data_IF_877394977253
#
_entry.id   IF_877394977253
#
_cell.length_a   1.000
_cell.length_b   1.000
_cell.length_c   1.000
_cell.angle_alpha   90.00
_cell.angle_beta   90.00
_cell.angle_gamma   90.00
#
_symmetry.space_group_name_H-M   'P 1'
#
loop_
_entity.id
_entity.type
_entity.pdbx_description
1 polymer ?
#
# COMPACT_ATOMS: atom_id res chain seq x y z
N UNK A 1 -25.35 -9.86 -23.59
CA UNK A 1 -25.47 -10.39 -22.06
C UNK A 1 -24.01 -10.41 -21.10
N UNK A 2 -23.97 -9.12 -20.68
CA UNK A 2 -23.06 -8.84 -19.78
C UNK A 2 -23.04 -9.10 -18.30
N UNK A 3 -22.69 -10.47 -18.18
CA UNK A 3 -22.84 -11.25 -16.97
C UNK A 3 -21.27 -11.34 -16.43
N UNK A 4 -20.93 -10.33 -15.60
CA UNK A 4 -19.97 -10.13 -14.61
C UNK A 4 -19.21 -11.74 -14.40
N UNK A 5 -18.13 -11.47 -15.49
CA UNK A 5 -16.97 -12.45 -15.02
C UNK A 5 -16.35 -12.75 -13.62
N UNK A 6 -17.32 -12.31 -12.79
CA UNK A 6 -16.72 -11.68 -11.39
C UNK A 6 -16.89 -13.26 -10.33
N UNK A 7 -17.41 -14.59 -11.40
CA UNK A 7 -17.68 -15.98 -10.74
C UNK A 7 -17.18 -16.73 -11.12
N UNK A 8 -15.91 -16.44 -12.10
CA UNK A 8 -14.72 -17.56 -12.58
C UNK A 8 -14.09 -17.95 -11.05
N UNK A 9 -13.93 -19.19 -10.58
CA UNK A 9 -13.00 -19.59 -9.03
C UNK A 9 -11.62 -18.99 -8.95
N UNK A 10 -11.22 -19.01 -10.29
CA UNK A 10 -9.75 -18.29 -10.69
C UNK A 10 -9.72 -16.69 -10.49
N UNK A 11 -10.54 -15.99 -10.37
CA UNK A 11 -10.65 -14.48 -10.70
C UNK A 11 -10.56 -13.94 -9.07
N UNK A 12 -11.56 -14.90 -8.20
CA UNK A 12 -11.66 -14.29 -6.73
C UNK A 12 -10.41 -14.14 -6.21
N UNK A 13 -9.22 -15.50 -6.48
CA UNK A 13 -8.08 -15.33 -5.72
C UNK A 13 -7.38 -14.07 -5.87
N UNK A 14 -6.92 -13.95 -7.51
CA UNK A 14 -6.31 -12.93 -7.82
C UNK A 14 -6.59 -11.92 -7.01
N UNK A 15 -7.77 -11.09 -6.75
CA UNK A 15 -7.79 -9.83 -6.00
C UNK A 15 -7.41 -10.06 -4.66
N UNK A 16 -7.42 -11.11 -3.74
CA UNK A 16 -6.99 -11.26 -2.70
C UNK A 16 -5.88 -11.44 -2.53
N UNK A 17 -5.02 -11.89 -3.39
CA UNK A 17 -3.27 -11.84 -3.70
C UNK A 17 -2.92 -10.83 -3.95
N UNK A 18 -3.80 -9.79 -4.93
CA UNK A 18 -3.60 -8.62 -5.07
C UNK A 18 -3.45 -7.62 -4.00
N UNK A 19 -4.39 -7.72 -3.07
CA UNK A 19 -4.69 -7.30 -2.08
C UNK A 19 -3.98 -7.72 -0.96
N UNK A 20 -3.17 -8.72 -0.59
CA UNK A 20 -2.24 -9.37 0.23
C UNK A 20 -1.04 -8.94 -0.04
N UNK A 21 -0.59 -9.33 -1.18
CA UNK A 21 0.40 -9.15 -1.79
C UNK A 21 0.87 -7.21 -1.91
N UNK A 22 -0.50 -6.53 -1.82
CA UNK A 22 -0.48 -5.11 -1.75
C UNK A 22 0.30 -4.26 -0.75
N UNK A 23 -0.53 -4.97 0.61
CA UNK A 23 -0.39 -4.67 1.63
C UNK A 23 0.57 -4.86 2.31
N UNK A 24 1.30 -6.30 1.98
CA UNK A 24 2.65 -6.82 2.31
C UNK A 24 4.03 -5.60 1.65
N UNK A 25 3.85 -5.55 0.26
CA UNK A 25 4.64 -4.78 -0.22
C UNK A 25 4.73 -2.89 0.38
N UNK A 26 3.34 -2.86 0.52
CA UNK A 26 3.13 -1.29 1.24
C UNK A 26 3.90 -1.22 2.65
N UNK A 27 3.43 -2.71 3.31
CA UNK A 27 4.65 -2.25 4.25
C UNK A 27 5.76 -2.49 5.03
N UNK A 28 6.64 -3.40 3.59
CA UNK A 28 7.73 -3.22 3.39
C UNK A 28 8.54 -1.57 2.47
N UNK A 29 7.55 -1.14 2.13
CA UNK A 29 8.16 0.10 1.42
C UNK A 29 8.18 1.33 2.26
N UNK A 30 6.87 1.26 3.64
CA UNK A 30 6.84 2.11 4.64
C UNK A 30 8.04 1.88 5.52
N UNK A 31 8.39 0.58 5.77
CA UNK A 31 9.36 0.10 6.73
C UNK A 31 10.97 0.89 6.35
N UNK A 32 10.96 0.29 5.06
CA UNK A 32 12.58 0.48 3.92
C UNK A 32 12.72 2.30 4.03
N UNK A 33 11.17 3.26 3.27
CA UNK A 33 11.44 4.73 3.37
C UNK A 33 10.95 4.95 4.89
N UNK A 34 10.92 4.98 6.04
CA UNK A 34 10.73 5.29 7.28
C UNK A 34 11.73 6.40 7.48
N UNK A 35 12.74 5.91 7.20
CA UNK A 35 14.11 7.07 7.76
C UNK A 35 13.26 7.99 6.96
N UNK A 36 13.56 8.59 5.73
CA UNK A 36 13.11 9.63 4.73
C UNK A 36 11.71 9.88 5.05
N UNK A 37 10.79 9.14 5.34
CA UNK A 37 9.65 9.68 6.05
C UNK A 37 9.93 10.57 6.94
N UNK A 38 10.13 10.48 8.02
CA UNK A 38 10.70 10.54 9.70
C UNK A 38 11.34 11.80 9.18
N UNK A 39 12.57 12.01 8.37
CA UNK A 39 13.51 13.14 8.11
C UNK A 39 12.58 13.99 7.55
N UNK A 40 11.74 13.33 6.64
CA UNK A 40 10.79 14.87 6.03
C UNK A 40 9.57 15.11 6.81
N UNK A 41 8.96 14.37 7.56
CA UNK A 41 8.38 14.93 8.79
C UNK A 41 9.32 15.99 9.73
N UNK A 42 10.43 15.52 10.42
CA UNK A 42 11.26 16.77 11.51
C UNK A 42 12.02 17.68 10.75
N UNK A 43 11.48 17.84 9.26
CA UNK A 43 11.69 19.06 9.00
C UNK A 43 10.63 20.27 8.88
N UNK A 44 9.53 19.55 9.56
CA UNK A 44 8.57 20.59 9.73
C UNK A 44 9.38 21.87 11.24
N UNK A 45 9.68 23.18 10.71
CA UNK A 45 10.36 23.68 11.33
C UNK A 45 9.48 24.23 12.71
N UNK A 46 10.49 23.72 13.84
CA UNK A 46 10.41 24.66 14.63
C UNK A 46 10.79 26.30 14.97
N UNK A 47 10.24 26.66 13.70
CA UNK A 47 9.99 28.60 13.84
C UNK A 47 9.58 28.42 15.13
N UNK A 48 10.26 29.00 15.97
CA UNK A 48 10.04 29.22 17.73
C UNK A 48 10.84 30.28 17.91
N UNK A 49 11.08 31.03 17.22
CA UNK A 49 11.43 32.45 17.77
C UNK A 49 12.54 32.57 18.98
#
# INVERSE_FOLDING_TARGET
MIHLAYLDAGSGSLIVQAVVGGVAGAAVAVKLYWRRLVDRFRRQPTDQR
#
